data_IF_052371301151
#
_entry.id   IF_052371301151
#
_cell.length_a   1.000
_cell.length_b   1.000
_cell.length_c   1.000
_cell.angle_alpha   90.00
_cell.angle_beta   90.00
_cell.angle_gamma   90.00
#
_symmetry.space_group_name_H-M   'P 1'
#
loop_
_entity.id
_entity.type
_entity.pdbx_description
1 polymer ?
#
# COMPACT_ATOMS: atom_id res chain seq x y z
N UNK A 1 -2.98 -43.96 -61.20
CA UNK A 1 -3.20 -41.82 -61.71
C UNK A 1 -4.42 -41.93 -60.51
N UNK A 2 -5.68 -42.65 -61.10
CA UNK A 2 -6.42 -42.26 -59.72
C UNK A 2 -6.32 -42.38 -58.20
N UNK A 3 -5.35 -43.52 -57.72
CA UNK A 3 -5.13 -43.75 -56.23
C UNK A 3 -3.85 -42.71 -55.98
N UNK A 4 -3.68 -41.99 -57.28
CA UNK A 4 -2.24 -40.76 -56.32
C UNK A 4 -3.74 -39.25 -56.40
N UNK A 5 -4.68 -39.53 -57.09
CA UNK A 5 -5.72 -38.34 -57.09
C UNK A 5 -6.29 -38.38 -55.54
N UNK A 6 -6.72 -39.81 -55.45
CA UNK A 6 -7.35 -39.93 -53.73
C UNK A 6 -6.46 -39.60 -52.82
N UNK A 7 -5.36 -39.87 -53.04
CA UNK A 7 -4.64 -39.31 -52.04
C UNK A 7 -3.73 -38.03 -51.61
N UNK A 8 -4.29 -37.51 -52.56
CA UNK A 8 -3.87 -35.99 -53.01
C UNK A 8 -5.13 -35.35 -52.28
N UNK A 9 -6.53 -36.05 -52.37
CA UNK A 9 -7.94 -35.72 -51.80
C UNK A 9 -8.27 -35.57 -50.77
N UNK A 10 -7.45 -36.26 -49.94
CA UNK A 10 -7.46 -36.98 -48.90
C UNK A 10 -6.39 -35.96 -47.71
N UNK A 11 -5.11 -35.90 -48.53
CA UNK A 11 -4.10 -34.41 -47.81
C UNK A 11 -5.28 -33.38 -48.09
N UNK A 12 -5.39 -33.27 -48.79
CA UNK A 12 -6.27 -31.53 -48.54
C UNK A 12 -7.41 -31.45 -47.74
N UNK A 13 -8.34 -32.44 -47.69
CA UNK A 13 -8.69 -32.23 -46.26
C UNK A 13 -8.30 -32.43 -45.35
N UNK A 14 -7.18 -33.10 -45.41
CA UNK A 14 -6.32 -32.88 -43.71
C UNK A 14 -5.55 -31.75 -43.23
N UNK A 15 -5.08 -31.20 -44.43
CA UNK A 15 -4.79 -29.33 -44.69
C UNK A 15 -5.91 -28.83 -44.44
N UNK A 16 -7.20 -28.76 -44.92
CA UNK A 16 -8.48 -27.73 -44.38
C UNK A 16 -8.71 -27.78 -43.10
N UNK A 17 -8.86 -28.97 -42.67
CA UNK A 17 -9.18 -29.32 -41.42
C UNK A 17 -7.93 -28.93 -40.36
N UNK A 18 -6.47 -29.11 -40.63
CA UNK A 18 -6.06 -28.24 -40.04
C UNK A 18 -6.00 -26.29 -39.87
N UNK A 19 -5.85 -26.41 -40.91
CA UNK A 19 -6.25 -24.82 -41.09
C UNK A 19 -7.35 -24.17 -40.41
N UNK A 20 -8.51 -24.44 -40.19
CA UNK A 20 -9.89 -24.46 -39.43
C UNK A 20 -9.32 -24.66 -37.98
N UNK A 21 -9.23 -25.75 -37.38
CA UNK A 21 -8.44 -25.83 -36.40
C UNK A 21 -7.54 -24.80 -35.77
N UNK A 22 -6.43 -24.09 -37.10
CA UNK A 22 -5.56 -23.15 -36.24
C UNK A 22 -6.43 -22.03 -36.38
N UNK A 23 -7.53 -21.58 -37.30
CA UNK A 23 -8.05 -20.61 -36.89
C UNK A 23 -9.00 -20.41 -36.23
N UNK A 24 -9.68 -21.51 -35.29
CA UNK A 24 -10.09 -21.37 -34.13
C UNK A 24 -9.83 -21.37 -33.25
N UNK A 25 -8.24 -21.75 -32.66
CA UNK A 25 -7.47 -21.84 -31.73
C UNK A 25 -6.77 -20.23 -31.94
N UNK A 26 -6.91 -19.66 -32.97
CA UNK A 26 -5.79 -18.10 -33.04
C UNK A 26 -7.33 -17.13 -32.50
N UNK A 27 -8.88 -17.55 -32.88
CA UNK A 27 -9.59 -16.87 -32.11
C UNK A 27 -9.92 -16.61 -30.45
N UNK A 28 -10.03 -18.14 -30.51
CA UNK A 28 -9.68 -18.34 -28.56
C UNK A 28 -8.77 -17.44 -28.17
N UNK A 29 -7.52 -17.13 -28.53
CA UNK A 29 -6.78 -16.85 -28.11
C UNK A 29 -6.67 -14.96 -27.84
N UNK A 30 -7.60 -14.92 -29.02
CA UNK A 30 -7.34 -13.24 -29.16
C UNK A 30 -8.51 -13.02 -28.40
N UNK A 31 -9.67 -13.94 -27.88
CA UNK A 31 -10.83 -13.92 -26.84
C UNK A 31 -9.98 -13.42 -25.23
N UNK A 32 -9.22 -14.74 -25.18
CA UNK A 32 -8.39 -14.57 -24.14
C UNK A 32 -7.49 -13.41 -23.89
N UNK A 33 -7.00 -12.69 -25.00
CA UNK A 33 -6.32 -11.38 -24.75
C UNK A 33 -7.15 -10.45 -24.57
N UNK A 34 -8.41 -9.70 -24.98
CA UNK A 34 -9.14 -8.99 -24.82
C UNK A 34 -9.45 -9.01 -23.30
N UNK A 35 -9.87 -10.66 -22.84
CA UNK A 35 -10.57 -11.01 -21.46
C UNK A 35 -9.38 -10.32 -20.40
N UNK A 36 -7.83 -10.71 -20.82
CA UNK A 36 -6.93 -10.04 -20.20
C UNK A 36 -6.45 -9.04 -19.81
N UNK A 37 -6.86 -8.19 -21.05
CA UNK A 37 -6.69 -6.32 -20.87
C UNK A 37 -7.50 -5.99 -20.01
N UNK A 38 -9.15 -6.55 -20.37
CA UNK A 38 -9.92 -5.73 -19.80
C UNK A 38 -9.81 -6.30 -18.02
N UNK A 39 -9.20 -7.30 -17.91
CA UNK A 39 -8.61 -7.27 -16.09
C UNK A 39 -7.54 -6.52 -15.97
N UNK A 40 -7.10 -6.53 -16.13
CA UNK A 40 -5.55 -5.28 -16.04
C UNK A 40 -6.02 -3.91 -16.25
N UNK A 41 -7.01 -3.27 -16.79
CA UNK A 41 -7.80 -1.74 -17.31
C UNK A 41 -8.20 -2.06 -15.40
N UNK A 42 -9.09 -2.76 -14.87
CA UNK A 42 -10.09 -3.03 -13.75
C UNK A 42 -8.71 -3.11 -12.62
N UNK A 43 -8.09 -3.60 -12.38
CA UNK A 43 -6.69 -3.84 -11.52
C UNK A 43 -6.28 -2.72 -11.43
N UNK A 44 -5.73 -1.79 -12.58
CA UNK A 44 -5.11 -0.17 -12.61
C UNK A 44 -5.80 0.24 -11.91
N UNK A 45 -7.05 0.54 -12.50
CA UNK A 45 -8.35 1.44 -11.29
C UNK A 45 -8.04 1.40 -10.06
N UNK A 46 -8.54 0.14 -10.30
CA UNK A 46 -8.38 -0.08 -8.33
C UNK A 46 -7.46 -0.11 -7.59
N UNK A 47 -5.99 0.30 -8.00
CA UNK A 47 -4.39 0.38 -7.75
C UNK A 47 -4.93 1.91 -7.71
N UNK A 48 -5.71 3.00 -8.24
CA UNK A 48 -5.22 3.82 -8.03
C UNK A 48 -6.28 4.73 -6.97
N UNK A 49 -7.80 3.73 -6.93
CA UNK A 49 -8.54 4.08 -5.83
C UNK A 49 -7.54 3.75 -4.45
N UNK A 50 -7.22 2.72 -4.14
CA UNK A 50 -6.26 1.87 -2.78
C UNK A 50 -5.07 3.84 -2.35
N UNK A 51 -4.24 3.81 -3.59
CA UNK A 51 -3.61 5.02 -3.68
C UNK A 51 -3.95 6.18 -2.99
N UNK A 52 -4.94 6.47 -3.46
CA UNK A 52 -5.66 7.83 -2.98
C UNK A 52 -6.58 7.77 -1.34
N UNK A 53 -7.03 6.46 -1.17
CA UNK A 53 -7.58 5.97 -0.09
C UNK A 53 -6.11 6.18 0.97
N UNK A 54 -4.99 5.53 0.24
CA UNK A 54 -3.46 5.35 1.23
C UNK A 54 -3.65 6.89 1.48
N UNK A 55 -3.32 8.02 0.54
CA UNK A 55 -2.71 9.35 0.60
C UNK A 55 -4.06 10.01 2.06
N UNK A 56 -5.40 9.74 1.70
CA UNK A 56 -6.44 10.03 2.88
C UNK A 56 -5.90 9.76 4.15
N UNK A 57 -5.83 8.18 4.32
CA UNK A 57 -5.72 8.32 6.06
C UNK A 57 -4.09 8.72 6.33
N UNK A 58 -3.00 8.52 5.51
CA UNK A 58 -2.12 9.16 5.81
C UNK A 58 -2.04 10.94 6.62
N UNK A 59 -2.65 11.47 5.42
CA UNK A 59 -2.98 13.11 5.54
C UNK A 59 -3.89 12.96 7.19
N UNK A 60 -4.72 12.25 7.82
CA UNK A 60 -5.87 11.78 8.61
C UNK A 60 -4.74 11.67 10.15
N UNK A 61 -3.75 10.45 10.05
CA UNK A 61 -3.19 9.83 10.87
C UNK A 61 -1.87 11.44 11.33
N UNK A 62 -1.50 12.07 9.93
CA UNK A 62 -0.75 12.95 10.99
C UNK A 62 -1.59 14.62 11.20
N UNK A 63 -2.61 14.81 10.70
CA UNK A 63 -3.44 15.50 11.58
C UNK A 63 -3.80 14.64 13.18
N UNK A 64 -4.26 13.53 13.48
CA UNK A 64 -4.23 12.95 15.01
C UNK A 64 -3.22 13.32 15.52
N UNK A 65 -1.78 13.06 14.90
CA UNK A 65 -0.35 13.42 15.97
C UNK A 65 -0.33 15.21 16.25
N UNK A 66 -0.70 15.73 15.57
CA UNK A 66 -0.50 16.96 15.30
C UNK A 66 -1.69 17.60 16.59
N UNK A 67 -2.96 16.75 16.85
CA UNK A 67 -4.26 17.06 17.34
C UNK A 67 -4.38 16.31 18.70
N UNK A 68 -3.57 16.05 18.78
CA UNK A 68 -3.11 16.01 20.55
C UNK A 68 -2.40 17.49 20.87
N UNK A 69 -3.39 18.43 21.58
CA UNK A 69 -3.41 19.48 22.07
C UNK A 69 -1.95 19.80 23.14
N UNK A 70 -0.93 20.88 23.39
CA UNK A 70 0.05 20.62 24.00
C UNK A 70 -0.17 20.68 25.28
N UNK A 71 -1.83 21.24 25.47
CA UNK A 71 -2.27 20.92 26.96
C UNK A 71 -2.57 19.56 27.46
N UNK A 72 -2.99 18.14 26.33
CA UNK A 72 -2.94 17.05 26.99
C UNK A 72 -1.43 16.45 26.66
N UNK A 73 -0.98 16.49 25.67
CA UNK A 73 0.74 16.43 26.38
C UNK A 73 1.36 16.61 26.99
N UNK A 74 1.19 17.82 27.74
CA UNK A 74 1.28 18.43 28.99
C UNK A 74 1.01 18.14 30.30
N UNK A 75 -0.21 17.11 30.13
CA UNK A 75 -0.89 16.61 31.22
C UNK A 75 -0.30 15.37 31.51
N UNK A 76 -0.22 14.52 30.32
CA UNK A 76 -0.18 13.03 30.35
C UNK A 76 1.55 13.54 31.00
N UNK A 77 2.72 13.90 30.15
CA UNK A 77 3.87 14.39 30.75
C UNK A 77 3.73 14.82 32.12
N UNK A 78 2.87 15.61 32.71
CA UNK A 78 3.19 15.95 34.27
C UNK A 78 2.63 14.41 35.15
N UNK A 79 1.79 13.81 34.41
CA UNK A 79 1.16 12.66 35.41
C UNK A 79 2.47 11.41 35.19
N UNK A 80 2.94 10.98 34.11
CA UNK A 80 4.07 10.54 34.34
C UNK A 80 5.34 10.79 35.11
N UNK A 81 5.67 12.27 35.12
CA UNK A 81 7.05 12.76 35.85
C UNK A 81 6.52 13.13 37.55
N UNK A 82 5.17 13.24 37.88
CA UNK A 82 5.00 12.64 39.13
C UNK A 82 5.22 11.25 39.83
N UNK A 83 5.36 10.90 39.17
CA UNK A 83 5.25 8.92 38.90
C UNK A 83 7.14 8.49 39.63
N UNK A 84 7.88 10.02 39.11
CA UNK A 84 9.38 9.19 39.03
C UNK A 84 10.23 9.48 40.41
N UNK A 85 10.79 8.78 40.74
CA UNK A 85 10.55 8.69 42.10
C UNK A 85 12.53 8.55 42.28
N UNK A 86 13.26 8.52 41.49
CA UNK A 86 14.85 7.83 41.35
C UNK A 86 15.25 9.05 40.09
N UNK A 87 16.69 9.28 40.87
CA UNK A 87 17.45 10.08 40.21
C UNK A 87 17.49 9.58 38.82
N UNK A 88 17.77 8.56 38.29
CA UNK A 88 18.04 8.30 36.84
C UNK A 88 16.62 7.98 35.86
N UNK A 89 15.52 8.12 36.62
CA UNK A 89 14.10 8.04 36.49
C UNK A 89 14.11 9.27 34.64
N UNK A 90 13.81 8.90 33.73
CA UNK A 90 13.69 9.96 32.76
C UNK A 90 12.30 10.04 32.70
N UNK A 91 12.26 11.92 32.94
CA UNK A 91 11.21 12.60 32.47
C UNK A 91 10.92 12.30 31.18
N UNK A 92 9.18 12.68 31.16
CA UNK A 92 9.04 13.33 29.70
C UNK A 92 8.94 15.10 29.85
N UNK A 93 9.37 15.56 28.77
CA UNK A 93 9.18 16.99 28.29
C UNK A 93 8.22 17.51 28.17
N UNK A 94 8.16 19.20 28.85
CA UNK A 94 7.01 19.53 28.46
C UNK A 94 6.66 20.01 27.34
N UNK A 95 5.98 20.60 26.84
CA UNK A 95 5.56 21.21 25.30
C UNK A 95 5.11 22.42 25.14
N UNK A 96 5.45 23.62 24.88
CA UNK A 96 5.35 24.82 24.46
C UNK A 96 3.64 24.95 23.47
N UNK A 97 3.24 26.42 23.51
CA UNK A 97 2.47 26.69 23.05
C UNK A 97 2.72 25.89 21.35
N UNK A 98 3.68 26.23 20.71
CA UNK A 98 3.91 25.85 19.02
C UNK A 98 3.77 23.80 18.99
N UNK A 99 3.65 23.55 20.37
CA UNK A 99 4.03 21.98 20.55
C UNK A 99 5.22 21.80 20.38
N UNK A 100 6.30 22.13 20.37
CA UNK A 100 7.59 21.84 20.57
C UNK A 100 7.66 21.55 21.99
N UNK A 101 9.03 20.50 22.21
CA UNK A 101 9.62 20.51 23.61
C UNK A 101 10.64 21.75 24.03
N UNK A 102 10.21 22.00 25.70
CA UNK A 102 10.42 23.50 26.24
C UNK A 102 12.15 23.06 25.97
N UNK A 103 13.29 23.88 25.61
CA UNK A 103 14.26 24.06 25.53
C UNK A 103 14.95 23.98 26.60
N UNK A 104 15.78 23.01 26.91
CA UNK A 104 16.87 22.37 28.30
C UNK A 104 15.89 22.15 29.54
N UNK A 105 15.15 21.34 29.01
CA UNK A 105 13.85 20.48 30.18
C UNK A 105 14.58 19.22 30.36
N UNK A 106 14.80 19.24 31.65
CA UNK A 106 15.55 18.02 32.71
C UNK A 106 15.59 17.02 31.80
N UNK A 107 16.85 15.88 31.51
CA UNK A 107 16.44 14.53 31.16
C UNK A 107 15.83 13.71 32.06
N UNK A 108 16.59 13.84 32.98
CA UNK A 108 16.07 12.71 34.17
C UNK A 108 15.24 13.66 35.52
N UNK A 109 15.19 13.16 36.41
CA UNK A 109 14.59 13.80 38.18
C UNK A 109 16.22 14.19 38.61
N UNK A 110 17.14 13.38 38.75
CA UNK A 110 18.46 13.95 38.94
C UNK A 110 19.28 15.43 38.75
N UNK A 111 19.13 15.32 37.42
CA UNK A 111 19.17 16.57 36.18
C UNK A 111 18.25 17.75 36.82
N UNK A 112 16.78 17.38 36.96
CA UNK A 112 16.05 17.96 37.48
C UNK A 112 15.89 18.84 39.17
N UNK A 113 16.57 18.06 40.16
CA UNK A 113 17.12 18.64 41.32
C UNK A 113 18.17 19.26 41.53
N UNK A 114 18.86 19.27 40.52
CA UNK A 114 20.56 20.40 40.47
C UNK A 114 20.02 21.24 39.64
N UNK A 115 18.92 21.69 39.08
CA UNK A 115 18.68 23.50 38.68
C UNK A 115 18.09 24.04 39.91
#
# INVERSE_FOLDING_TARGET
IITALEKIKEEMAGLHRGVEAALQNSEAILEIGAAIQETQEALLQGQVILRQQQVCIIQSVGLTDSATAPSEKNRIARLTNRRANRDNTVLEPLYGLNGQSVPGFPRTLGDAKRL
#
